data_IF_710034718506
#
_entry.id   IF_710034718506
#
_cell.length_a   1.000
_cell.length_b   1.000
_cell.length_c   1.000
_cell.angle_alpha   90.00
_cell.angle_beta   90.00
_cell.angle_gamma   90.00
#
_symmetry.space_group_name_H-M   'P 1'
#
loop_
_entity.id
_entity.type
_entity.pdbx_description
1 polymer ?
#
# COMPACT_ATOMS: atom_id res chain seq x y z
N UNK A 1 -2.36 -8.32 -4.26
CA UNK A 1 -1.14 -8.82 -4.36
C UNK A 1 -1.24 -10.15 -4.55
N UNK A 2 -0.92 -10.72 -5.88
CA UNK A 2 -0.84 -12.08 -6.25
C UNK A 2 -1.00 -13.39 -5.24
N UNK A 3 -0.98 -14.95 -5.03
CA UNK A 3 -1.43 -15.79 -6.08
C UNK A 3 -2.42 -16.39 -5.62
N UNK A 4 -2.97 -17.19 -6.51
CA UNK A 4 -4.51 -18.09 -6.09
C UNK A 4 -3.19 -19.70 -6.05
N UNK A 5 -3.96 -20.83 -6.11
CA UNK A 5 -5.47 -21.16 -6.06
C UNK A 5 -6.40 -22.10 -4.65
N UNK A 6 -7.15 -22.38 -4.36
CA UNK A 6 -8.05 -23.52 -3.33
C UNK A 6 -8.47 -24.49 -4.45
N UNK A 7 -7.93 -25.65 -4.28
CA UNK A 7 -8.08 -26.71 -5.08
C UNK A 7 -9.90 -27.19 -4.89
N UNK A 8 -9.89 -27.66 -6.44
CA UNK A 8 -10.92 -28.50 -6.56
C UNK A 8 -10.82 -29.44 -7.15
N UNK A 9 -10.44 -30.44 -7.32
CA UNK A 9 -10.03 -32.04 -8.51
C UNK A 9 -9.08 -32.11 -9.13
N UNK A 10 -8.14 -32.66 -8.77
CA UNK A 10 -7.07 -33.19 -10.16
C UNK A 10 -7.23 -33.52 -11.26
N UNK A 11 -7.24 -32.25 -12.62
CA UNK A 11 -6.03 -32.49 -13.44
C UNK A 11 -4.73 -32.13 -13.23
N UNK A 12 -3.77 -32.95 -13.24
CA UNK A 12 -2.05 -32.64 -12.61
C UNK A 12 -1.84 -31.24 -13.97
N UNK A 13 -1.71 -30.11 -13.56
CA UNK A 13 -0.65 -29.51 -14.06
C UNK A 13 0.51 -28.85 -12.90
N UNK A 14 1.83 -29.62 -13.40
CA UNK A 14 3.10 -28.91 -12.54
C UNK A 14 2.84 -27.24 -12.47
N UNK A 15 3.12 -26.90 -11.25
CA UNK A 15 3.00 -25.85 -11.21
C UNK A 15 4.45 -24.74 -11.55
N UNK A 16 3.93 -23.75 -12.74
CA UNK A 16 4.69 -23.07 -13.22
C UNK A 16 6.13 -22.93 -12.48
N UNK A 17 7.49 -23.23 -13.03
CA UNK A 17 8.22 -23.35 -12.55
C UNK A 17 8.98 -21.91 -11.64
N UNK A 18 8.22 -21.09 -11.41
CA UNK A 18 8.98 -19.55 -11.07
C UNK A 18 8.10 -19.04 -9.75
N UNK A 19 6.98 -20.02 -9.36
CA UNK A 19 5.77 -19.45 -8.63
C UNK A 19 6.93 -18.84 -7.06
N UNK A 20 6.75 -18.22 -6.45
CA UNK A 20 7.09 -17.32 -5.66
C UNK A 20 6.56 -17.98 -4.51
N UNK A 21 7.58 -18.60 -3.37
CA UNK A 21 6.93 -19.51 -2.69
C UNK A 21 5.99 -18.03 -1.23
N UNK A 22 4.86 -18.95 -1.02
CA UNK A 22 3.70 -18.01 0.12
C UNK A 22 4.60 -17.15 1.04
N UNK A 23 4.49 -15.92 1.32
CA UNK A 23 5.10 -15.16 2.61
C UNK A 23 5.06 -16.26 4.18
N UNK A 24 5.90 -16.62 4.58
CA UNK A 24 5.35 -17.37 6.00
C UNK A 24 5.28 -16.44 7.46
N UNK A 25 5.56 -15.50 6.92
CA UNK A 25 5.68 -14.23 8.46
C UNK A 25 4.73 -13.03 7.71
N UNK A 26 4.04 -11.94 8.69
CA UNK A 26 3.67 -10.84 8.73
C UNK A 26 4.90 -9.70 8.65
N UNK A 27 5.11 -9.03 7.40
CA UNK A 27 5.83 -8.03 7.54
C UNK A 27 5.09 -7.19 8.88
N UNK A 28 6.26 -6.95 9.96
CA UNK A 28 6.08 -6.03 10.31
C UNK A 28 6.60 -4.77 10.43
N UNK A 29 5.75 -3.85 10.90
CA UNK A 29 6.65 -2.36 10.38
C UNK A 29 7.21 -2.05 11.64
N UNK A 30 8.53 -2.35 11.81
CA UNK A 30 9.30 -1.39 12.84
C UNK A 30 10.26 -1.20 12.02
N UNK A 31 11.01 0.02 12.84
CA UNK A 31 12.42 0.78 11.10
C UNK A 31 13.28 0.26 12.07
N UNK A 32 13.73 -0.63 12.11
CA UNK A 32 14.79 -1.78 12.12
C UNK A 32 14.38 -3.12 11.55
N UNK A 33 14.89 -3.38 10.79
CA UNK A 33 14.82 -4.66 10.00
C UNK A 33 15.73 -6.21 11.05
N UNK A 34 16.16 -5.14 12.14
CA UNK A 34 16.41 -6.36 13.14
C UNK A 34 15.59 -6.33 14.24
N UNK A 35 14.94 -5.80 14.47
CA UNK A 35 13.89 -5.75 15.74
C UNK A 35 12.22 -5.70 15.26
N UNK A 36 12.18 -5.62 14.48
CA UNK A 36 10.47 -6.04 13.76
C UNK A 36 9.90 -7.42 14.16
N UNK A 37 10.77 -8.75 14.49
CA UNK A 37 10.33 -9.56 14.74
C UNK A 37 9.55 -10.07 13.70
N UNK A 38 9.37 -11.39 12.93
CA UNK A 38 8.42 -11.93 12.63
C UNK A 38 7.42 -13.11 13.02
N UNK A 39 6.12 -12.38 12.91
CA UNK A 39 5.10 -12.92 13.49
C UNK A 39 4.46 -13.81 12.54
N UNK A 40 3.91 -15.08 12.91
CA UNK A 40 3.56 -16.02 12.18
C UNK A 40 2.68 -15.76 11.48
N UNK A 41 2.18 -15.96 10.40
CA UNK A 41 0.65 -15.62 9.47
C UNK A 41 -0.13 -16.19 10.35
N UNK A 42 -1.35 -15.37 10.72
CA UNK A 42 -2.77 -16.30 10.95
C UNK A 42 -3.34 -17.21 10.29
N UNK A 43 -3.98 -18.58 10.42
CA UNK A 43 -4.90 -18.93 9.74
C UNK A 43 -6.27 -18.25 9.35
N UNK A 44 -6.82 -18.41 8.91
CA UNK A 44 -8.48 -17.83 8.16
C UNK A 44 -8.99 -18.07 9.98
N UNK A 45 -9.75 -16.62 10.13
CA UNK A 45 -10.37 -16.67 11.46
C UNK A 45 -9.50 -16.09 12.46
N UNK A 46 -7.78 -16.95 12.67
CA UNK A 46 -6.86 -16.67 13.89
C UNK A 46 -6.58 -15.33 13.83
N UNK A 47 -6.35 -14.81 15.01
CA UNK A 47 -5.72 -13.69 14.85
C UNK A 47 -4.10 -13.81 15.96
N UNK A 48 -3.16 -12.74 15.76
CA UNK A 48 -2.04 -12.78 16.18
C UNK A 48 -1.86 -11.75 16.81
N UNK A 49 -1.05 -11.34 17.81
CA UNK A 49 -0.37 -9.48 17.82
C UNK A 49 0.79 -9.47 17.29
N UNK A 50 0.65 -8.39 16.63
CA UNK A 50 2.29 -7.97 15.76
C UNK A 50 2.34 -6.49 16.37
N UNK A 51 3.99 -5.95 15.77
CA UNK A 51 4.00 -4.89 16.28
C UNK A 51 3.99 -3.39 15.03
N UNK A 52 3.49 -2.59 14.63
CA UNK A 52 3.03 -1.80 13.92
C UNK A 52 3.92 -0.19 14.55
N UNK A 53 4.30 0.55 13.53
CA UNK A 53 4.69 2.03 14.17
C UNK A 53 3.72 2.31 13.57
N UNK A 54 3.31 3.60 14.58
CA UNK A 54 1.87 4.37 14.72
C UNK A 54 2.29 5.85 15.14
N UNK A 55 1.81 6.16 14.72
CA UNK A 55 1.79 7.61 15.33
C UNK A 55 1.52 8.08 16.53
N UNK A 56 2.39 8.30 17.46
CA UNK A 56 2.86 8.85 19.04
C UNK A 56 1.81 10.09 19.38
N UNK A 57 1.43 9.29 20.71
CA UNK A 57 0.34 9.95 21.72
C UNK A 57 0.63 11.52 21.93
N UNK A 58 1.61 11.98 21.72
CA UNK A 58 1.81 13.77 21.80
C UNK A 58 1.97 14.59 20.17
N UNK A 59 1.44 13.41 19.07
CA UNK A 59 1.41 14.25 17.81
C UNK A 59 -0.65 14.27 17.51
N UNK A 60 -0.55 15.86 17.46
CA UNK A 60 -2.13 16.01 17.01
C UNK A 60 -2.77 14.93 16.10
N UNK A 61 -4.17 13.83 16.30
CA UNK A 61 -4.48 13.70 15.21
C UNK A 61 -5.48 14.23 14.83
N UNK A 62 -6.12 13.92 13.33
CA UNK A 62 -6.93 14.95 13.09
C UNK A 62 -7.29 14.76 11.89
N UNK A 63 -8.71 14.80 11.72
CA UNK A 63 -9.21 14.52 10.10
C UNK A 63 -9.36 15.42 9.40
N UNK A 64 -8.74 16.52 9.60
CA UNK A 64 -8.46 17.59 8.65
C UNK A 64 -6.57 17.85 8.63
N UNK A 65 -6.57 18.42 7.42
CA UNK A 65 -5.01 18.42 6.45
C UNK A 65 -4.99 20.16 7.54
N UNK A 66 -4.18 19.27 8.34
CA UNK A 66 -3.48 20.40 9.78
C UNK A 66 -2.38 21.09 9.28
N UNK A 67 -1.84 20.73 8.16
CA UNK A 67 -0.36 21.18 7.75
C UNK A 67 1.06 21.18 8.70
N UNK A 68 0.51 20.44 9.59
CA UNK A 68 1.67 20.31 10.41
C UNK A 68 2.20 18.51 10.61
N UNK A 69 1.35 18.00 10.35
CA UNK A 69 2.11 16.60 9.59
C UNK A 69 2.10 16.42 7.98
N UNK A 70 3.28 15.75 7.75
CA UNK A 70 3.41 15.79 6.01
C UNK A 70 4.51 15.13 5.44
N UNK A 71 4.42 14.55 4.13
CA UNK A 71 5.61 14.49 3.32
C UNK A 71 6.13 15.28 2.57
N UNK A 72 7.87 15.71 2.61
CA UNK A 72 8.13 16.21 1.36
C UNK A 72 8.40 15.49 0.44
N UNK A 73 7.99 15.34 -0.92
CA UNK A 73 8.26 14.85 -2.45
C UNK A 73 9.37 15.71 -3.15
N UNK A 74 10.24 15.24 -3.97
CA UNK A 74 11.01 15.91 -5.18
C UNK A 74 10.08 16.27 -6.08
N UNK A 75 10.82 16.63 -7.14
CA UNK A 75 9.80 16.87 -8.30
C UNK A 75 9.66 15.65 -9.45
N UNK A 76 10.64 14.52 -9.21
CA UNK A 76 10.00 13.12 -9.52
C UNK A 76 9.16 12.73 -8.92
N UNK A 77 8.34 13.15 -7.58
CA UNK A 77 7.45 12.79 -6.89
C UNK A 77 8.16 11.81 -5.94
N UNK A 78 8.89 11.26 -5.80
CA UNK A 78 9.95 10.96 -5.01
C UNK A 78 9.70 10.91 -3.59
N UNK A 79 9.10 10.25 -2.45
CA UNK A 79 9.03 10.76 -1.56
C UNK A 79 10.69 10.64 -1.12
N UNK A 80 10.92 11.73 -0.60
CA UNK A 80 12.25 11.88 0.00
C UNK A 80 13.30 10.90 0.84
N UNK A 81 14.40 10.56 0.58
CA UNK A 81 14.75 9.09 0.97
C UNK A 81 15.08 9.17 2.21
N UNK A 82 13.87 8.05 2.09
CA UNK A 82 13.71 7.42 3.32
C UNK A 82 14.68 6.48 3.66
N UNK A 83 15.30 5.96 2.44
CA UNK A 83 16.60 4.65 2.60
C UNK A 83 17.68 5.53 2.34
N UNK A 84 18.69 5.74 2.88
CA UNK A 84 19.99 5.61 2.67
C UNK A 84 20.74 4.31 3.41
N UNK A 85 21.36 3.61 2.71
CA UNK A 85 21.86 2.66 3.18
C UNK A 85 23.32 3.33 3.90
N UNK A 86 23.25 3.72 5.04
CA UNK A 86 24.13 4.38 5.79
C UNK A 86 24.40 3.16 6.85
N UNK A 87 25.36 2.84 6.71
CA UNK A 87 26.48 2.63 7.67
C UNK A 87 26.39 2.81 9.04
N UNK A 88 26.02 1.82 10.12
CA UNK A 88 25.97 2.24 11.52
C UNK A 88 25.62 3.56 12.11
N UNK A 89 24.27 3.24 12.61
CA UNK A 89 24.14 3.83 13.60
C UNK A 89 22.02 3.56 13.15
N UNK A 90 21.71 3.02 14.92
CA UNK A 90 20.18 2.73 15.25
C UNK A 90 19.81 4.21 15.52
N UNK A 91 18.79 4.85 14.53
CA UNK A 91 18.49 6.28 14.75
C UNK A 91 17.10 6.28 13.32
N UNK A 92 15.77 7.21 13.84
CA UNK A 92 14.88 7.93 13.16
C UNK A 92 15.87 8.84 12.40
N UNK A 93 16.30 9.11 10.81
CA UNK A 93 15.87 10.11 10.42
C UNK A 93 14.84 10.55 9.97
N UNK A 94 13.67 10.48 10.43
CA UNK A 94 12.66 10.99 9.63
C UNK A 94 12.46 12.49 9.78
N UNK A 95 13.47 13.07 9.86
CA UNK A 95 13.99 14.68 9.64
C UNK A 95 13.79 15.23 8.30
N UNK A 96 14.27 14.47 7.30
CA UNK A 96 14.01 14.79 5.74
C UNK A 96 12.90 14.55 5.26
N UNK A 97 12.14 13.67 5.59
CA UNK A 97 11.04 13.05 4.70
C UNK A 97 9.49 13.26 5.02
N UNK A 98 9.69 13.12 6.38
CA UNK A 98 7.87 13.12 7.67
C UNK A 98 8.48 14.17 7.93
N UNK A 99 7.35 15.25 8.50
CA UNK A 99 7.38 16.37 9.17
C UNK A 99 6.31 16.39 10.30
N UNK A 100 6.56 16.57 11.18
CA UNK A 100 5.58 16.81 12.52
C UNK A 100 4.81 15.26 12.63
N UNK A 101 5.39 14.22 12.27
CA UNK A 101 4.96 12.83 12.31
C UNK A 101 6.58 12.36 13.75
N UNK A 102 5.80 11.89 14.98
CA UNK A 102 6.58 11.25 16.02
C UNK A 102 6.11 9.79 15.89
N UNK A 103 6.65 8.53 15.55
CA UNK A 103 6.33 7.49 15.92
C UNK A 103 6.84 6.28 17.03
N UNK A 104 5.95 5.79 17.00
CA UNK A 104 5.74 4.82 18.49
C UNK A 104 5.28 3.35 17.86
N UNK A 105 5.76 2.66 18.95
CA UNK A 105 5.57 0.77 18.13
C UNK A 105 3.87 0.80 19.08
N UNK A 106 3.56 0.16 18.37
CA UNK A 106 1.44 -0.55 18.58
C UNK A 106 1.60 -1.99 18.76
N UNK A 107 1.67 -2.88 19.76
CA UNK A 107 1.55 -3.98 19.35
C UNK A 107 -0.52 -4.23 19.59
N UNK A 108 -0.42 -5.21 18.02
CA UNK A 108 -2.30 -4.89 17.96
C UNK A 108 -2.58 -6.40 17.22
N UNK A 109 -3.59 -6.52 17.51
CA UNK A 109 -4.43 -7.66 16.92
C UNK A 109 -4.16 -7.88 15.48
N UNK A 110 -3.69 -8.25 14.96
CA UNK A 110 -3.66 -8.89 13.55
C UNK A 110 -4.27 -10.00 13.24
N UNK A 111 -5.77 -9.99 12.80
CA UNK A 111 -6.62 -10.53 12.27
C UNK A 111 -6.99 -11.08 10.96
N UNK A 112 -6.83 -12.86 10.28
CA UNK A 112 -6.98 -12.92 9.05
C UNK A 112 -8.08 -13.11 8.60
N UNK A 113 -8.40 -11.87 8.00
CA UNK A 113 -10.11 -11.63 7.70
C UNK A 113 -10.67 -13.02 6.46
N UNK A 114 -9.67 -13.77 5.95
CA UNK A 114 -10.26 -14.55 4.80
C UNK A 114 -11.50 -15.47 5.50
N UNK A 115 -12.52 -15.56 4.91
CA UNK A 115 -13.51 -16.60 5.13
C UNK A 115 -14.82 -15.81 6.40
N UNK A 116 -14.28 -15.05 6.88
CA UNK A 116 -15.02 -14.03 7.79
C UNK A 116 -16.28 -13.01 7.30
N UNK A 117 -16.66 -12.69 5.99
CA UNK A 117 -17.66 -12.76 5.10
C UNK A 117 -18.25 -10.88 5.44
N UNK A 118 -17.15 -10.70 5.25
CA UNK A 118 -16.88 -9.07 5.27
C UNK A 118 -17.50 -8.47 4.40
N UNK A 119 -18.41 -7.39 4.23
CA UNK A 119 -19.11 -6.64 3.16
C UNK A 119 -18.80 -4.96 3.32
N UNK A 120 -18.67 -4.39 2.12
CA UNK A 120 -18.69 -3.21 2.12
C UNK A 120 -19.56 -2.50 3.27
N UNK A 121 -20.78 -2.61 2.99
CA UNK A 121 -21.91 -1.55 4.22
C UNK A 121 -21.46 -1.66 5.78
N UNK A 122 -21.23 -2.93 6.08
CA UNK A 122 -21.36 -3.00 7.52
C UNK A 122 -19.88 -2.46 8.03
N UNK A 123 -18.78 -2.73 6.99
CA UNK A 123 -17.60 -2.99 7.17
C UNK A 123 -16.36 -1.95 6.55
N UNK A 124 -16.74 -1.15 5.78
CA UNK A 124 -15.69 -0.65 5.03
C UNK A 124 -15.30 -1.13 3.78
N UNK A 125 -14.81 -2.38 3.96
CA UNK A 125 -13.95 -3.28 3.23
C UNK A 125 -14.87 -3.93 2.94
N UNK A 126 -14.66 -4.94 1.74
CA UNK A 126 -14.38 -6.18 1.44
C UNK A 126 -13.70 -6.94 0.16
N UNK A 127 -13.48 -8.67 0.88
CA UNK A 127 -12.45 -9.44 -0.05
C UNK A 127 -13.80 -9.71 -1.50
N UNK A 128 -13.36 -9.98 -2.41
CA UNK A 128 -13.78 -10.22 -3.55
C UNK A 128 -12.47 -10.68 -4.76
N UNK A 129 -12.70 -11.96 -4.96
CA UNK A 129 -12.52 -12.90 -5.91
C UNK A 129 -12.70 -12.45 -7.08
N UNK A 130 -11.45 -11.70 -7.67
CA UNK A 130 -11.38 -10.93 -8.87
C UNK A 130 -9.88 -11.74 -9.80
N UNK A 131 -10.83 -12.62 -10.80
CA UNK A 131 -9.71 -13.35 -11.48
C UNK A 131 -9.16 -11.87 -12.51
N UNK A 132 -7.59 -11.40 -12.31
CA UNK A 132 -7.00 -10.72 -13.40
C UNK A 132 -6.44 -11.15 -14.25
N UNK A 133 -6.36 -10.58 -15.38
CA UNK A 133 -5.17 -10.90 -16.67
C UNK A 133 -3.97 -10.35 -16.19
N UNK A 134 -2.79 -11.12 -16.46
CA UNK A 134 -1.70 -10.44 -16.84
C UNK A 134 -1.42 -9.16 -16.97
N UNK A 135 -0.82 -8.20 -16.05
CA UNK A 135 -0.68 -6.91 -16.07
C UNK A 135 0.56 -6.34 -16.05
N UNK A 136 1.16 -5.97 -17.02
CA UNK A 136 2.81 -5.08 -16.36
C UNK A 136 2.48 -3.75 -16.14
N UNK A 137 2.65 -4.39 -14.54
CA UNK A 137 2.05 -3.05 -13.92
C UNK A 137 3.59 -2.12 -13.78
N UNK A 138 4.83 -2.23 -14.35
CA UNK A 138 5.97 -1.02 -14.58
C UNK A 138 5.77 -0.64 -16.08
N UNK A 139 4.79 -0.26 -16.90
CA UNK A 139 4.11 0.22 -17.94
C UNK A 139 3.21 1.11 -17.38
N UNK A 140 3.10 2.29 -17.79
CA UNK A 140 2.29 3.21 -16.82
C UNK A 140 0.81 3.42 -18.19
N UNK A 141 1.53 3.17 -19.47
CA UNK A 141 0.43 2.90 -20.51
C UNK A 141 -0.88 1.90 -20.01
N UNK A 142 -0.16 0.92 -20.02
CA UNK A 142 -0.33 -0.62 -19.71
C UNK A 142 -1.86 -0.44 -18.62
N UNK A 143 -1.06 -0.13 -17.41
CA UNK A 143 -1.79 0.11 -16.17
C UNK A 143 -2.99 1.07 -16.26
N UNK A 144 -2.82 1.94 -17.37
CA UNK A 144 -4.05 2.99 -17.29
C UNK A 144 -4.95 2.33 -18.24
N UNK A 145 -4.74 1.55 -19.60
CA UNK A 145 -5.27 1.39 -20.33
C UNK A 145 -6.17 -0.41 -20.11
N UNK A 146 -5.73 -0.52 -19.14
CA UNK A 146 -5.83 -2.17 -19.17
C UNK A 146 -6.44 -2.54 -17.21
N UNK A 147 -5.51 -2.02 -16.64
CA UNK A 147 -5.54 -2.00 -14.96
C UNK A 147 -6.84 -0.89 -14.46
N UNK A 148 -6.72 0.07 -15.46
CA UNK A 148 -7.85 1.41 -14.84
C UNK A 148 -9.49 0.67 -14.79
N UNK A 149 -9.90 0.23 -16.16
CA UNK A 149 -11.35 -0.18 -16.34
C UNK A 149 -11.35 -1.14 -15.93
N UNK A 150 -10.72 -2.13 -15.35
CA UNK A 150 -10.98 -3.45 -14.34
C UNK A 150 -11.12 -3.16 -12.83
N UNK A 151 -10.05 -2.26 -12.42
CA UNK A 151 -10.90 -1.70 -11.52
C UNK A 151 -11.89 -0.89 -11.36
N UNK A 152 -12.31 0.12 -12.02
CA UNK A 152 -13.31 0.93 -11.74
C UNK A 152 -14.58 -0.07 -12.07
N UNK A 153 -14.80 -0.90 -13.09
CA UNK A 153 -15.90 -1.78 -13.36
C UNK A 153 -16.08 -2.55 -11.91
N UNK A 154 -14.84 -3.28 -11.23
CA UNK A 154 -15.19 -4.00 -10.01
C UNK A 154 -15.91 -2.64 -8.80
N UNK A 155 -15.04 -1.40 -8.35
CA UNK A 155 -15.97 -0.86 -7.21
C UNK A 155 -17.18 -0.53 -8.25
N UNK A 156 -17.27 -0.12 -9.41
CA UNK A 156 -19.03 0.60 -9.82
C UNK A 156 -19.79 -0.98 -9.40
N UNK A 157 -19.51 -2.11 -10.07
CA UNK A 157 -19.92 -3.04 -9.43
C UNK A 157 -20.44 -3.60 -8.12
N UNK A 158 -19.67 -3.18 -6.96
CA UNK A 158 -19.92 -3.46 -5.85
C UNK A 158 -20.35 -2.45 -4.92
N UNK A 159 -20.04 -1.20 -5.30
CA UNK A 159 -20.66 0.20 -4.94
C UNK A 159 -22.38 0.66 -4.93
N UNK A 160 -22.17 -0.27 -6.33
CA UNK A 160 -23.31 0.82 -7.06
C UNK A 160 -23.45 1.94 -7.54
N UNK A 161 -22.36 2.61 -7.34
CA UNK A 161 -21.90 3.87 -7.89
C UNK A 161 -22.29 4.29 -9.31
N UNK A 162 -22.55 5.16 -10.06
CA UNK A 162 -23.04 5.95 -11.13
C UNK A 162 -21.61 5.67 -11.61
N UNK A 163 -20.67 6.22 -11.45
CA UNK A 163 -19.64 6.57 -12.09
C UNK A 163 -18.38 5.85 -11.27
N UNK A 164 -17.17 5.65 -11.29
CA UNK A 164 -16.02 5.19 -10.96
C UNK A 164 -14.75 5.68 -11.88
N UNK A 165 -13.75 6.81 -11.41
CA UNK A 165 -12.75 6.52 -12.28
C UNK A 165 -11.52 6.70 -11.22
N UNK A 166 -10.74 6.30 -11.63
CA UNK A 166 -8.94 6.14 -11.14
C UNK A 166 -8.20 7.26 -11.66
N UNK A 167 -8.04 7.80 -10.81
CA UNK A 167 -7.15 8.68 -10.94
C UNK A 167 -5.41 8.86 -10.40
N UNK A 168 -4.97 8.55 -9.90
CA UNK A 168 -3.78 8.28 -9.30
C UNK A 168 -3.37 6.78 -8.94
N UNK A 169 -2.02 6.48 -8.63
CA UNK A 169 -1.36 4.80 -8.76
C UNK A 169 0.02 5.61 -7.96
N UNK A 170 0.39 4.45 -7.36
CA UNK A 170 2.03 4.25 -7.03
C UNK A 170 2.38 2.84 -7.36
N UNK A 171 3.23 2.25 -7.95
CA UNK A 171 3.81 1.17 -7.82
C UNK A 171 5.17 0.86 -6.87
N UNK A 172 4.84 0.23 -6.29
CA UNK A 172 5.42 -0.23 -4.92
C UNK A 172 6.34 -1.69 -5.35
N UNK A 173 7.42 -2.06 -5.30
CA UNK A 173 8.20 -3.29 -4.83
C UNK A 173 9.57 -2.69 -4.40
N UNK A 174 10.30 -3.48 -3.83
CA UNK A 174 11.20 -3.44 -2.83
C UNK A 174 12.81 -3.32 -3.46
N UNK A 175 12.61 -4.45 -4.64
CA UNK A 175 13.87 -5.26 -5.68
C UNK A 175 13.99 -4.14 -6.61
N UNK A 176 12.80 -3.15 -6.80
CA UNK A 176 13.09 -2.03 -8.26
C UNK A 176 12.90 -1.23 -7.72
N UNK A 177 12.72 -1.00 -6.20
CA UNK A 177 13.24 0.24 -5.71
C UNK A 177 14.51 0.39 -5.29
N UNK A 178 15.28 -0.50 -4.76
CA UNK A 178 16.54 -0.87 -4.50
C UNK A 178 17.37 -0.46 -5.60
N UNK A 179 17.04 -1.39 -6.74
CA UNK A 179 17.29 -1.14 -8.50
C UNK A 179 17.24 0.40 -8.91
N UNK A 180 17.21 1.55 -8.34
CA UNK A 180 16.08 2.86 -8.64
C UNK A 180 15.77 2.76 -9.93
N UNK A 181 14.89 2.30 -10.20
CA UNK A 181 13.89 1.49 -11.13
C UNK A 181 13.03 2.87 -11.08
N UNK A 182 12.53 2.82 -12.20
CA UNK A 182 10.83 3.51 -12.63
C UNK A 182 9.66 2.87 -13.53
N UNK A 183 8.78 3.37 -13.35
CA UNK A 183 7.52 2.94 -14.44
C UNK A 183 7.76 3.60 -15.68
N UNK A 184 8.18 2.75 -16.65
CA UNK A 184 8.05 3.39 -18.02
C UNK A 184 7.04 4.57 -18.38
N UNK A 185 7.32 5.61 -18.72
CA UNK A 185 5.74 6.89 -18.96
C UNK A 185 5.49 7.03 -17.77
N UNK A 186 5.88 7.19 -16.27
CA UNK A 186 5.63 6.97 -14.68
C UNK A 186 6.58 7.44 -13.89
N UNK A 187 6.17 6.96 -12.73
CA UNK A 187 7.12 7.47 -11.29
C UNK A 187 7.96 6.84 -11.55
N UNK A 188 9.13 7.31 -10.21
CA UNK A 188 10.00 6.42 -9.53
C UNK A 188 9.20 5.48 -8.74
N UNK A 189 9.74 4.03 -8.79
CA UNK A 189 8.87 2.26 -8.36
C UNK A 189 9.43 2.89 -7.06
N UNK A 190 8.66 2.69 -6.08
CA UNK A 190 8.63 3.06 -4.44
C UNK A 190 8.93 1.69 -3.85
N UNK A 191 9.45 2.01 -3.24
CA UNK A 191 9.53 1.02 -1.56
C UNK A 191 8.21 0.39 -1.18
N UNK A 192 8.25 -0.99 0.09
CA UNK A 192 7.09 -0.88 0.89
C UNK A 192 6.61 0.29 1.30
N UNK A 193 5.24 0.66 1.64
CA UNK A 193 4.89 1.84 2.88
C UNK A 193 4.91 1.00 4.29
N UNK A 194 5.62 1.84 5.13
CA UNK A 194 5.70 1.42 6.92
C UNK A 194 5.40 2.18 7.92
N UNK A 195 4.30 3.05 7.22
CA UNK A 195 3.55 3.44 8.28
C UNK A 195 1.89 3.38 8.00
N UNK A 196 1.01 3.32 9.14
CA UNK A 196 -0.17 3.19 8.90
C UNK A 196 -0.91 4.79 8.56
N UNK A 197 -1.18 4.70 7.40
CA UNK A 197 -1.83 6.19 6.48
C UNK A 197 -3.20 5.97 6.03
N UNK A 198 -3.61 7.58 6.06
CA UNK A 198 -4.93 7.79 5.28
C UNK A 198 -4.86 8.50 4.03
N UNK A 199 -4.56 8.50 2.93
CA UNK A 199 -4.65 9.56 2.14
C UNK A 199 -5.14 10.01 1.80
N UNK A 200 -6.61 10.14 2.44
CA UNK A 200 -7.24 11.27 2.41
C UNK A 200 -8.08 11.66 3.91
N UNK A 201 -8.08 13.47 3.86
CA UNK A 201 -8.77 13.79 4.83
C UNK A 201 -10.24 15.02 4.60
N UNK A 202 -10.85 15.35 5.13
CA UNK A 202 -12.24 15.78 4.69
C UNK A 202 -11.54 16.86 3.87
N UNK A 203 -10.99 17.40 4.42
CA UNK A 203 -10.35 18.75 3.34
C UNK A 203 -9.08 18.62 2.05
N UNK A 204 -8.63 17.46 2.28
CA UNK A 204 -7.49 17.00 1.15
C UNK A 204 -7.87 16.42 -0.29
N UNK A 205 -9.64 15.26 0.02
CA UNK A 205 -9.94 14.40 -0.72
C UNK A 205 -10.70 15.87 -1.81
N UNK A 206 -11.46 16.67 -1.07
CA UNK A 206 -12.18 17.87 -2.42
C UNK A 206 -11.16 18.67 -3.15
N UNK A 207 -9.76 19.16 -2.09
CA UNK A 207 -9.15 19.77 -2.95
C UNK A 207 -8.45 18.65 -4.57
N UNK A 208 -8.01 17.79 -3.86
CA UNK A 208 -7.46 16.43 -4.99
C UNK A 208 -8.21 16.60 -6.28
N UNK A 209 -9.49 16.34 -5.76
CA UNK A 209 -10.54 16.46 -7.16
C UNK A 209 -10.35 17.55 -7.80
N UNK A 210 -10.52 19.01 -7.04
CA UNK A 210 -10.13 20.11 -8.13
C UNK A 210 -8.55 20.45 -8.62
N UNK A 211 -7.92 19.50 -8.30
CA UNK A 211 -6.81 19.59 -8.81
C UNK A 211 -6.55 18.78 -9.90
N UNK A 212 -7.22 17.36 -10.20
CA UNK A 212 -7.43 16.95 -11.06
C UNK A 212 -8.37 17.31 -12.08
N UNK A 213 -9.19 18.68 -12.08
CA UNK A 213 -10.08 19.17 -13.27
C UNK A 213 -8.53 20.39 -13.94
N UNK A 214 -7.47 20.24 -13.27
CA UNK A 214 -6.73 21.47 -13.81
C UNK A 214 -5.45 20.78 -14.22
N UNK A 215 -4.59 21.45 -15.68
CA UNK A 215 -3.71 20.60 -16.22
C UNK A 215 -2.64 20.29 -15.54
N UNK A 216 -1.77 18.96 -15.76
CA UNK A 216 -0.41 18.55 -14.23
C UNK A 216 0.08 19.54 -14.41
N UNK A 217 0.93 19.83 -13.18
CA UNK A 217 1.54 20.99 -12.80
C UNK A 217 2.73 20.14 -12.50
N UNK A 218 3.94 20.45 -12.38
CA UNK A 218 5.39 20.02 -12.00
C UNK A 218 5.19 20.55 -10.20
N UNK A 219 5.56 19.00 -9.54
CA UNK A 219 5.24 19.04 -8.47
C UNK A 219 6.11 20.38 -7.17
#
# INVERSE_FOLDING_TARGET
>A
VTMAPAAERERSRSPPADAKPEPKTLGTTWLSEKDAGSVPLPKPGESVTAPFTYQGDEVPRGLLASGKVGTKRDASGADGEFWSSGAEGVGIQSERCYFGCDFVRRDCAVTNGRGKGFNLDDNGFQLVDHNIEHIDYVNNEKTVSDYYPMCCELVKRMTGAETVYAFDHNVRSKAKAEAKKKVDGGNAIQGPAFVVHNDYSSTSAPRRLRDLATPPKLN
#
